data_IF_530181449547
#
_entry.id   IF_530181449547
#
_cell.length_a   1.000
_cell.length_b   1.000
_cell.length_c   1.000
_cell.angle_alpha   90.00
_cell.angle_beta   90.00
_cell.angle_gamma   90.00
#
_symmetry.space_group_name_H-M   'P 1'
#
loop_
_entity.id
_entity.type
_entity.pdbx_description
1 polymer ?
#
# COMPACT_ATOMS: atom_id res chain seq x y z
N UNK A 1 -15.49 -16.19 15.53
CA UNK A 1 -15.51 -15.60 14.33
C UNK A 1 -13.83 -15.56 13.52
N UNK A 2 -13.43 -15.68 11.92
CA UNK A 2 -12.55 -15.56 11.68
C UNK A 2 -12.35 -13.95 11.61
N UNK A 3 -11.10 -13.52 12.14
CA UNK A 3 -10.51 -12.46 11.72
C UNK A 3 -10.47 -12.29 9.98
N UNK A 4 -10.32 -10.67 9.83
CA UNK A 4 -10.29 -10.18 8.16
C UNK A 4 -8.97 -9.70 7.93
N UNK A 5 -8.10 -10.05 7.56
CA UNK A 5 -7.25 -9.29 6.93
C UNK A 5 -7.13 -9.04 5.22
N UNK A 6 -6.72 -7.43 5.19
CA UNK A 6 -6.76 -7.31 3.47
C UNK A 6 -5.80 -6.53 3.34
N UNK A 7 -4.93 -7.30 2.06
CA UNK A 7 -3.88 -7.14 1.52
C UNK A 7 -4.28 -6.00 0.62
N UNK A 8 -3.69 -4.82 0.62
CA UNK A 8 -3.98 -3.28 -0.28
C UNK A 8 -2.83 -3.23 -0.84
N UNK A 9 -2.32 -3.55 -2.41
CA UNK A 9 -0.80 -3.11 -3.49
C UNK A 9 -1.02 -3.22 -5.11
N UNK A 10 0.37 -3.46 -5.07
CA UNK A 10 -0.02 -3.31 -7.00
C UNK A 10 0.54 -4.39 -7.40
N UNK A 11 1.54 -4.97 -8.53
CA UNK A 11 1.77 -6.31 -9.07
C UNK A 11 2.68 -7.07 -7.93
N UNK A 12 3.22 -6.59 -7.19
CA UNK A 12 3.59 -7.38 -6.21
C UNK A 12 3.15 -8.54 -5.43
N UNK A 13 2.16 -7.29 -5.28
CA UNK A 13 0.90 -7.94 -4.25
C UNK A 13 0.07 -8.61 -5.24
N UNK A 14 -0.32 -8.52 -6.30
CA UNK A 14 -1.28 -8.98 -7.41
C UNK A 14 -0.50 -10.90 -7.36
N UNK A 15 0.89 -10.38 -7.68
CA UNK A 15 1.45 -11.85 -7.68
C UNK A 15 1.69 -11.90 -9.46
N UNK A 16 2.09 -11.00 -10.14
CA UNK A 16 3.01 -10.45 -10.88
C UNK A 16 3.90 -11.40 -11.70
N UNK A 17 4.68 -12.21 -12.01
CA UNK A 17 5.62 -12.56 -12.26
C UNK A 17 6.63 -11.32 -13.28
N UNK A 18 8.22 -11.45 -13.13
CA UNK A 18 9.20 -10.12 -13.53
C UNK A 18 8.53 -10.34 -15.33
N UNK A 19 7.80 -9.48 -15.70
CA UNK A 19 7.92 -9.27 -17.32
C UNK A 19 9.14 -9.24 -18.00
N UNK A 20 9.28 -10.51 -19.07
CA UNK A 20 10.00 -10.63 -20.14
C UNK A 20 9.16 -10.31 -21.38
N UNK A 21 8.48 -9.88 -21.28
CA UNK A 21 7.35 -9.15 -22.45
C UNK A 21 6.27 -8.67 -22.05
N UNK A 22 6.36 -7.23 -22.26
CA UNK A 22 4.86 -6.22 -22.32
C UNK A 22 3.09 -6.64 -22.19
N UNK A 23 3.11 -8.33 -23.39
CA UNK A 23 2.42 -8.17 -23.75
C UNK A 23 1.20 -9.72 -23.23
N UNK A 24 1.82 -10.36 -21.71
CA UNK A 24 1.41 -11.40 -21.25
C UNK A 24 1.07 -10.65 -19.41
N UNK A 25 -0.12 -10.97 -19.70
CA UNK A 25 -1.35 -11.30 -18.13
C UNK A 25 -0.77 -12.53 -17.47
N UNK A 26 0.15 -12.26 -16.47
CA UNK A 26 0.39 -13.55 -15.97
C UNK A 26 0.14 -12.95 -14.38
N UNK A 27 -0.08 -14.09 -13.76
CA UNK A 27 -0.08 -14.49 -12.29
C UNK A 27 0.25 -15.51 -11.82
N UNK A 28 1.05 -15.34 -10.59
CA UNK A 28 1.47 -16.29 -9.71
C UNK A 28 0.38 -16.89 -9.28
N UNK A 29 0.34 -18.38 -9.04
CA UNK A 29 -1.13 -19.27 -7.82
C UNK A 29 -0.81 -19.02 -6.84
N UNK A 30 -2.20 -19.22 -6.31
CA UNK A 30 -1.71 -18.75 -4.70
C UNK A 30 -1.42 -19.31 -3.53
N UNK A 31 -0.11 -20.49 -3.85
CA UNK A 31 1.27 -21.85 -3.24
C UNK A 31 2.23 -20.23 -3.38
N UNK A 32 2.33 -19.33 -4.78
CA UNK A 32 3.36 -18.49 -4.42
C UNK A 32 3.15 -17.20 -3.86
N UNK A 33 1.77 -16.52 -4.21
CA UNK A 33 1.54 -15.21 -4.20
C UNK A 33 1.61 -14.82 -2.54
N UNK A 34 2.63 -14.34 -1.74
CA UNK A 34 2.91 -13.59 -0.34
C UNK A 34 1.42 -13.93 0.60
N UNK A 35 0.83 -12.55 -0.39
CA UNK A 35 -0.49 -12.81 0.99
C UNK A 35 -1.35 -13.69 1.02
N UNK A 36 -1.46 -14.66 0.13
CA UNK A 36 -1.52 -16.49 0.07
C UNK A 36 -0.68 -17.33 1.30
N UNK A 37 0.43 -17.12 1.03
CA UNK A 37 1.78 -17.60 1.88
C UNK A 37 1.66 -17.35 3.06
N UNK A 38 1.33 -15.60 3.07
CA UNK A 38 1.14 -15.51 4.48
C UNK A 38 -0.69 -15.71 5.13
N UNK A 39 -1.27 -15.51 4.87
CA UNK A 39 -2.45 -15.98 5.02
C UNK A 39 -2.51 -17.39 5.41
N UNK A 40 -1.80 -18.42 5.04
CA UNK A 40 -1.84 -19.78 5.30
C UNK A 40 -1.19 -20.12 6.60
N UNK A 41 0.12 -19.20 6.62
CA UNK A 41 0.96 -19.18 8.56
C UNK A 41 -0.16 -18.57 9.18
N UNK A 42 -0.95 -17.67 9.07
CA UNK A 42 -1.46 -17.45 10.07
C UNK A 42 -2.71 -17.89 10.80
N UNK A 43 -2.91 -18.95 9.53
CA UNK A 43 -3.99 -20.41 10.01
C UNK A 43 -5.28 -20.36 9.89
N UNK A 44 -6.56 -20.64 10.09
CA UNK A 44 -8.06 -20.45 9.69
C UNK A 44 -8.54 -19.69 10.56
N UNK A 45 -7.64 -18.91 11.31
CA UNK A 45 -8.45 -17.71 12.31
C UNK A 45 -8.48 -16.64 11.44
N UNK A 46 -8.05 -16.47 10.01
CA UNK A 46 -7.91 -15.47 9.64
C UNK A 46 -8.64 -15.36 7.59
N UNK A 47 -9.53 -14.77 7.49
CA UNK A 47 -9.83 -14.40 6.25
C UNK A 47 -9.20 -13.44 5.51
N UNK A 48 -8.64 -13.97 4.35
CA UNK A 48 -7.61 -13.09 3.13
C UNK A 48 -8.33 -12.49 2.17
N UNK A 49 -8.11 -10.99 1.79
CA UNK A 49 -8.56 -9.70 0.97
C UNK A 49 -7.42 -9.95 0.27
N UNK A 50 -7.36 -10.06 -0.92
CA UNK A 50 -6.34 -9.75 -1.99
C UNK A 50 -6.70 -8.64 -2.75
N UNK A 51 -6.95 -7.48 -2.69
CA UNK A 51 -6.45 -6.24 -3.47
C UNK A 51 -5.28 -5.62 -3.97
N UNK A 52 -5.00 -6.71 -5.10
CA UNK A 52 -3.20 -6.45 -5.67
C UNK A 52 -3.72 -6.13 -7.02
N UNK A 53 -3.31 -4.76 -7.37
CA UNK A 53 -3.57 -4.06 -8.66
C UNK A 53 -2.13 -3.66 -9.52
N UNK A 54 -1.75 -4.44 -10.57
CA UNK A 54 -0.42 -3.92 -11.00
C UNK A 54 -0.84 -2.26 -11.67
N UNK A 55 0.51 -1.63 -11.85
CA UNK A 55 0.48 -0.17 -11.78
C UNK A 55 -0.43 0.75 -11.26
N UNK A 56 -0.73 0.28 -9.82
CA UNK A 56 -1.63 0.83 -8.49
C UNK A 56 -0.15 1.64 -8.43
N UNK A 57 -0.71 3.28 -7.80
CA UNK A 57 0.21 3.92 -7.40
C UNK A 57 -0.12 4.45 -5.83
N UNK A 58 0.85 5.03 -4.99
CA UNK A 58 0.05 5.89 -3.62
C UNK A 58 -1.19 6.73 -4.00
N UNK A 59 -0.51 7.78 -4.98
CA UNK A 59 -1.45 9.13 -5.18
C UNK A 59 -1.71 9.63 -6.39
N UNK A 60 -1.29 8.91 -7.64
CA UNK A 60 -1.24 9.73 -9.39
C UNK A 60 -1.96 8.41 -9.77
N UNK A 61 -2.68 9.56 -10.76
CA UNK A 61 -3.78 8.81 -11.71
C UNK A 61 -2.23 8.46 -12.78
N UNK A 62 -2.23 7.27 -13.39
CA UNK A 62 -1.36 7.07 -14.52
C UNK A 62 -1.67 7.54 -15.81
N UNK A 63 -1.14 8.35 -16.43
CA UNK A 63 -1.74 9.13 -17.92
C UNK A 63 -1.43 7.38 -19.13
N UNK A 64 -0.86 7.09 -18.47
CA UNK A 64 -1.11 5.58 -19.81
C UNK A 64 -2.01 4.49 -19.35
N UNK A 65 -2.43 4.06 -18.09
CA UNK A 65 -2.60 2.75 -17.26
C UNK A 65 -4.00 3.66 -17.24
N UNK A 66 -4.45 4.82 -16.52
CA UNK A 66 -5.75 5.42 -16.72
C UNK A 66 -5.72 5.80 -14.61
N UNK A 67 -6.74 6.68 -14.66
CA UNK A 67 -6.95 7.34 -13.12
C UNK A 67 -7.04 6.76 -12.19
N UNK A 68 -7.53 5.04 -12.07
CA UNK A 68 -7.96 4.19 -11.16
C UNK A 68 -6.55 3.57 -10.82
N UNK A 69 -5.46 3.93 -11.37
CA UNK A 69 -4.10 3.50 -10.70
C UNK A 69 -4.29 4.51 -9.61
N UNK A 70 -4.65 5.12 -9.30
CA UNK A 70 -4.67 6.36 -8.09
C UNK A 70 -5.05 5.08 -6.44
N UNK A 71 -4.09 5.15 -5.88
CA UNK A 71 -4.61 4.28 -4.70
C UNK A 71 -5.32 4.79 -3.83
N UNK A 72 -5.46 6.09 -4.04
CA UNK A 72 -6.46 7.11 -2.57
C UNK A 72 -7.83 6.60 -3.12
N UNK A 73 -8.35 6.48 -4.62
CA UNK A 73 -9.12 6.84 -5.19
C UNK A 73 -9.88 5.00 -4.65
N UNK A 74 -8.69 4.00 -5.39
CA UNK A 74 -8.89 2.87 -5.02
C UNK A 74 -9.37 1.90 -3.61
N UNK A 75 -8.75 2.59 -2.80
CA UNK A 75 -8.23 2.37 -1.45
C UNK A 75 -9.68 2.58 -0.87
N UNK A 76 -10.83 4.01 -0.71
CA UNK A 76 -12.06 3.75 -0.05
C UNK A 76 -12.92 2.82 -0.79
N UNK A 77 -12.89 2.83 -2.33
CA UNK A 77 -13.59 1.73 -2.85
C UNK A 77 -13.72 0.24 -2.50
N UNK A 78 -11.66 -0.29 -2.18
CA UNK A 78 -11.92 -1.49 -1.19
C UNK A 78 -12.57 -1.05 0.26
N UNK A 79 -12.14 -0.50 0.68
CA UNK A 79 -12.90 -0.50 2.34
C UNK A 79 -14.26 -0.47 2.56
N UNK A 80 -14.81 0.55 1.61
CA UNK A 80 -16.43 0.36 1.41
C UNK A 80 -16.88 -0.64 0.67
N UNK A 81 -16.20 -1.50 -0.11
CA UNK A 81 -16.68 -2.68 -0.74
C UNK A 81 -16.34 -3.89 0.31
N UNK A 82 -15.87 -3.93 1.58
CA UNK A 82 -15.28 -4.75 1.76
C UNK A 82 -15.27 -4.95 3.27
N UNK A 83 -15.64 -5.93 4.17
CA UNK A 83 -15.40 -5.52 5.93
C UNK A 83 -16.47 -6.67 6.54
N UNK A 84 -16.34 -6.03 7.75
CA UNK A 84 -15.66 -5.74 8.63
C UNK A 84 -14.05 -6.28 8.39
N UNK A 85 -12.92 -5.34 8.47
CA UNK A 85 -11.79 -5.90 8.81
C UNK A 85 -10.91 -5.37 9.81
N UNK A 86 -10.54 -6.55 9.93
CA UNK A 86 -9.38 -6.70 11.22
C UNK A 86 -8.40 -5.93 10.89
N UNK A 87 -7.61 -6.15 10.21
CA UNK A 87 -6.02 -5.30 9.45
C UNK A 87 -5.94 -4.89 8.33
N UNK A 88 -5.47 -3.81 7.95
CA UNK A 88 -5.29 -3.59 6.69
C UNK A 88 -3.81 -3.66 6.52
N UNK A 89 -3.02 -4.13 5.27
CA UNK A 89 -1.62 -4.05 4.93
C UNK A 89 -1.54 -3.07 3.49
N UNK A 90 -0.68 -2.39 3.56
CA UNK A 90 -0.45 -1.89 2.60
C UNK A 90 0.95 -1.50 2.37
N UNK A 91 1.19 -2.28 0.75
CA UNK A 91 1.97 -2.18 0.10
C UNK A 91 2.52 -1.68 -1.32
N UNK A 92 2.69 -0.58 -1.39
CA UNK A 92 2.81 0.55 -1.98
C UNK A 92 4.06 1.21 -2.39
N UNK A 93 4.38 1.88 -3.86
CA UNK A 93 5.38 3.03 -3.70
C UNK A 93 6.15 2.77 -5.18
N UNK A 94 6.26 1.15 -5.15
CA UNK A 94 7.16 0.90 -6.15
C UNK A 94 6.50 1.49 -8.14
N UNK A 95 5.51 2.08 -7.83
CA UNK A 95 4.98 2.57 -9.38
C UNK A 95 5.37 4.03 -9.42
N UNK A 96 5.64 4.71 -7.91
CA UNK A 96 5.05 6.01 -7.99
C UNK A 96 6.71 6.46 -7.47
N UNK A 97 7.57 5.18 -8.13
CA UNK A 97 9.34 5.42 -8.31
C UNK A 97 9.46 5.35 -10.08
N UNK A 98 8.82 5.27 -11.08
CA UNK A 98 8.50 5.84 -12.28
C UNK A 98 8.85 7.16 -12.85
N UNK A 99 9.86 7.08 -13.63
CA UNK A 99 10.40 8.43 -13.91
C UNK A 99 9.33 9.91 -14.23
N UNK A 100 8.45 9.22 -14.91
CA UNK A 100 7.02 10.37 -15.09
C UNK A 100 5.86 11.04 -14.04
N UNK A 101 6.70 10.36 -12.53
CA UNK A 101 6.12 10.90 -11.79
C UNK A 101 7.16 11.95 -10.91
N UNK A 102 8.20 11.89 -11.76
CA UNK A 102 9.06 12.83 -11.09
C UNK A 102 9.88 12.35 -9.26
N UNK A 103 9.97 11.66 -9.28
CA UNK A 103 9.72 11.12 -7.53
C UNK A 103 10.92 11.05 -6.70
N UNK A 104 10.95 11.71 -5.16
CA UNK A 104 11.46 10.98 -4.57
C UNK A 104 11.05 10.58 -3.46
N UNK A 105 11.42 9.87 -2.63
CA UNK A 105 11.43 8.97 -1.39
C UNK A 105 10.01 9.73 -0.59
N UNK A 106 10.52 10.90 -0.25
CA UNK A 106 9.69 12.10 0.69
C UNK A 106 7.78 12.01 -0.18
N UNK A 107 8.07 12.03 -1.37
CA UNK A 107 7.01 12.30 -2.42
C UNK A 107 6.18 10.90 -2.39
N UNK A 108 6.53 9.68 -2.61
CA UNK A 108 6.29 8.48 -2.11
C UNK A 108 5.88 8.17 -0.66
N UNK A 109 6.39 8.64 0.29
CA UNK A 109 5.89 8.66 1.99
C UNK A 109 4.67 9.46 1.94
N UNK A 110 4.56 10.64 1.23
CA UNK A 110 3.17 11.85 1.33
C UNK A 110 2.40 10.91 0.80
N UNK A 111 2.28 9.87 -0.12
CA UNK A 111 1.09 9.83 -0.93
C UNK A 111 1.20 7.94 0.06
N UNK A 112 1.90 7.16 0.93
CA UNK A 112 1.58 6.30 1.75
C UNK A 112 1.17 7.22 3.04
N UNK A 113 1.07 8.10 3.38
CA UNK A 113 0.78 9.39 4.77
C UNK A 113 -0.91 9.43 3.66
N UNK A 114 -0.85 9.74 3.16
CA UNK A 114 -2.24 10.00 2.65
C UNK A 114 -3.21 8.21 2.82
N UNK A 115 -2.67 7.80 2.17
CA UNK A 115 -3.61 6.39 2.46
C UNK A 115 -3.67 6.25 3.56
N UNK A 116 -2.91 5.70 4.72
CA UNK A 116 -2.89 6.13 6.15
C UNK A 116 -3.77 6.68 6.70
N UNK A 117 -4.01 8.19 6.42
CA UNK A 117 -4.94 9.51 6.71
C UNK A 117 -6.59 8.69 6.01
N UNK A 118 -7.03 8.34 5.11
CA UNK A 118 -8.36 7.57 4.72
C UNK A 118 -8.35 6.36 5.50
N UNK A 119 -7.55 5.72 5.77
CA UNK A 119 -7.73 4.14 6.33
C UNK A 119 -8.21 4.46 8.00
N UNK A 120 -7.33 5.41 8.15
CA UNK A 120 -7.58 6.06 9.60
C UNK A 120 -8.69 7.34 10.14
N UNK A 121 -9.54 7.71 9.08
CA UNK A 121 -10.59 8.53 9.03
C UNK A 121 -12.12 7.91 9.72
N UNK A 122 -11.97 8.57 10.56
CA UNK A 122 -13.65 8.39 11.56
C UNK A 122 -14.91 7.05 10.77
N UNK A 123 -15.45 7.74 9.38
CA UNK A 123 -15.84 7.42 9.04
C UNK A 123 -15.65 5.27 8.51
N UNK A 124 -14.11 5.55 7.95
CA UNK A 124 -13.58 3.93 7.86
C UNK A 124 -13.41 3.32 9.22
N UNK A 125 -12.95 3.96 9.98
CA UNK A 125 -12.50 3.34 11.75
C UNK A 125 -14.04 2.86 12.45
N UNK A 126 -15.57 3.74 11.87
CA UNK A 126 -16.26 3.42 12.64
C UNK A 126 -17.01 2.15 12.02
N UNK A 127 -16.80 2.17 10.34
CA UNK A 127 -16.97 1.23 9.57
C UNK A 127 -17.18 -0.27 9.85
N UNK A 128 -15.48 -0.04 10.39
CA UNK A 128 -14.99 -1.64 10.53
C UNK A 128 -14.53 -1.94 12.08
N UNK A 129 -15.28 -1.57 12.43
CA UNK A 129 -14.83 -1.31 14.16
C UNK A 129 -13.44 -1.31 14.80
N UNK A 130 -12.92 -0.12 14.22
CA UNK A 130 -11.32 -0.10 14.60
C UNK A 130 -10.29 -0.68 13.91
N UNK A 131 -10.40 -1.34 12.65
CA UNK A 131 -9.06 -1.76 12.07
C UNK A 131 -7.53 -1.42 12.15
N UNK A 132 -6.86 -2.39 12.50
CA UNK A 132 -5.28 -2.14 12.56
C UNK A 132 -4.40 -1.71 10.94
N UNK A 133 -3.66 -0.94 10.90
CA UNK A 133 -2.98 -0.63 9.46
C UNK A 133 -1.44 -0.74 9.79
N UNK A 134 -1.27 -1.59 8.49
CA UNK A 134 0.85 -2.06 8.44
C UNK A 134 1.36 -1.61 7.64
N UNK A 135 1.97 -0.55 7.15
CA UNK A 135 2.34 -0.70 6.01
C UNK A 135 3.87 -1.39 5.89
N UNK A 136 4.18 -1.47 4.41
CA UNK A 136 5.12 -2.58 4.38
C UNK A 136 5.74 -1.76 3.00
N UNK A 137 7.37 -1.25 3.58
CA UNK A 137 8.03 -0.37 2.49
C UNK A 137 8.30 -1.77 1.17
N UNK A 138 7.76 -1.26 -0.13
CA UNK A 138 8.21 -2.64 -1.05
C UNK A 138 10.33 -2.53 -1.00
N UNK A 139 10.64 -3.58 -1.66
CA UNK A 139 11.83 -3.78 -2.27
C UNK A 139 12.45 -2.47 -2.90
N UNK A 140 13.64 -2.62 -3.15
CA UNK A 140 13.95 -1.92 -3.91
C UNK A 140 14.16 -1.98 -5.28
N UNK A 141 14.19 -1.13 -6.04
CA UNK A 141 13.58 -1.33 -7.87
C UNK A 141 15.22 -1.61 -7.98
N UNK A 142 15.64 -2.65 -9.27
CA UNK A 142 16.30 -2.82 -9.64
C UNK A 142 16.30 -2.43 -11.15
N UNK A 143 16.93 -1.16 -11.68
CA UNK A 143 16.47 -0.90 -13.12
C UNK A 143 16.96 -2.08 -14.43
N UNK A 144 16.16 -2.90 -14.36
CA UNK A 144 16.34 -4.22 -15.04
C UNK A 144 14.96 -4.69 -16.03
N UNK A 145 15.36 -5.08 -17.18
CA UNK A 145 14.74 -5.73 -18.06
C UNK A 145 13.66 -4.85 -18.95
N UNK A 146 12.68 -5.01 -19.14
CA UNK A 146 11.40 -4.25 -20.41
C UNK A 146 11.31 -3.15 -19.55
N UNK A 147 10.91 -2.68 -18.33
CA UNK A 147 10.43 -1.50 -17.78
C UNK A 147 11.37 -0.59 -17.16
N UNK A 148 12.87 -0.60 -17.52
CA UNK A 148 13.88 0.18 -17.45
C UNK A 148 13.75 1.40 -17.95
N UNK A 149 13.10 2.14 -19.13
CA UNK A 149 12.59 2.91 -19.34
C UNK A 149 11.70 4.13 -18.34
N UNK A 150 11.14 3.25 -17.80
CA UNK A 150 9.94 3.78 -16.72
C UNK A 150 10.26 4.33 -15.55
N UNK A 151 11.88 3.43 -15.22
CA UNK A 151 12.20 3.60 -13.78
C UNK A 151 13.64 3.63 -13.98
N UNK A 152 13.87 4.79 -15.41
CA UNK A 152 15.02 5.40 -15.09
C UNK A 152 15.21 6.65 -13.69
N UNK A 153 16.33 6.19 -13.26
CA UNK A 153 16.57 6.68 -11.19
C UNK A 153 15.73 6.14 -10.15
N UNK A 154 15.34 5.16 -10.48
CA UNK A 154 13.84 4.80 -9.80
C UNK A 154 14.65 3.80 -8.61
N UNK A 155 15.96 3.37 -9.37
CA UNK A 155 17.13 2.31 -8.23
C UNK A 155 17.36 3.25 -7.02
N UNK A 156 17.62 4.34 -6.96
CA UNK A 156 18.21 5.37 -5.83
C UNK A 156 17.04 6.14 -5.32
N UNK A 157 15.96 5.75 -5.59
CA UNK A 157 14.81 6.74 -4.64
C UNK A 157 14.29 5.41 -4.08
N UNK A 158 13.73 4.12 -4.72
CA UNK A 158 13.44 3.55 -3.73
C UNK A 158 14.38 2.68 -2.98
N UNK A 159 15.71 2.91 -2.75
CA UNK A 159 16.46 2.75 -2.00
C UNK A 159 16.42 3.77 -0.61
N UNK A 160 16.48 4.76 -1.24
CA UNK A 160 15.79 5.83 -0.44
C UNK A 160 14.67 6.22 0.53
N UNK A 161 13.84 4.86 0.20
CA UNK A 161 12.53 5.22 0.85
C UNK A 161 12.05 4.55 2.35
N UNK A 162 12.94 3.35 2.28
CA UNK A 162 12.58 2.72 3.75
C UNK A 162 12.88 4.22 5.24
N UNK A 163 13.93 4.45 4.91
CA UNK A 163 14.43 5.52 6.46
C UNK A 163 13.57 6.57 6.22
N UNK A 164 12.53 7.45 4.92
CA UNK A 164 12.31 8.26 5.37
C UNK A 164 10.59 7.73 6.00
N UNK A 165 10.25 6.61 5.28
CA UNK A 165 9.03 5.65 6.07
C UNK A 165 9.40 5.65 7.42
N UNK A 166 10.16 5.08 7.69
CA UNK A 166 10.71 4.64 9.00
C UNK A 166 10.38 5.90 10.04
N UNK A 167 10.81 6.79 9.54
CA UNK A 167 10.61 8.31 10.49
C UNK A 167 9.36 8.95 10.53
N UNK A 168 8.92 9.05 9.01
CA UNK A 168 7.16 9.26 9.20
C UNK A 168 6.57 8.47 10.26
N UNK A 169 6.65 7.01 9.91
CA UNK A 169 5.97 6.17 10.74
C UNK A 169 6.50 6.40 12.15
N UNK A 170 7.43 6.68 12.81
CA UNK A 170 7.55 7.14 14.11
C UNK A 170 6.84 8.15 14.60
N UNK A 171 7.27 9.37 13.71
CA UNK A 171 6.56 10.91 13.83
C UNK A 171 4.90 10.71 13.98
N UNK A 172 4.60 9.68 13.47
CA UNK A 172 3.03 9.44 13.48
C UNK A 172 2.78 8.62 15.03
N UNK A 173 3.46 7.61 15.56
CA UNK A 173 3.13 6.85 16.44
C UNK A 173 3.39 7.81 17.35
N UNK A 174 4.45 8.69 17.65
CA UNK A 174 4.38 9.76 18.68
C UNK A 174 3.15 10.40 18.76
N UNK A 175 2.78 11.03 17.78
CA UNK A 175 1.57 12.17 17.51
C UNK A 175 0.71 11.31 17.95
N UNK A 176 0.02 9.80 17.88
CA UNK A 176 -1.08 9.31 18.14
C UNK A 176 -1.09 9.36 19.84
N UNK A 177 0.18 8.55 20.21
CA UNK A 177 0.28 8.60 21.39
C UNK A 177 0.47 9.98 22.77
N UNK A 178 0.77 10.90 22.07
CA UNK A 178 0.41 12.85 22.56
C UNK A 178 -1.04 12.69 22.56
N UNK A 179 -1.92 12.64 21.27
CA UNK A 179 -3.05 12.45 21.32
C UNK A 179 -3.80 11.75 22.48
N UNK A 180 -3.69 10.23 22.49
CA UNK A 180 -4.64 9.82 23.44
C UNK A 180 -4.14 10.17 24.41
N UNK A 181 -2.98 10.81 25.18
CA UNK A 181 -2.63 11.03 26.41
C UNK A 181 -3.33 12.50 26.35
N UNK A 182 -3.81 13.29 25.39
CA UNK A 182 -4.23 14.45 25.73
C UNK A 182 -5.67 14.42 26.10
N UNK A 183 -6.20 13.75 26.20
CA UNK A 183 -8.19 14.05 26.20
C UNK A 183 -8.16 15.47 26.40
N UNK A 184 -8.41 16.18 25.26
CA UNK A 184 -8.82 17.91 25.09
C UNK A 184 -10.00 17.95 25.30
N UNK A 185 -10.30 18.82 26.70
CA UNK A 185 -11.53 18.80 27.35
C UNK A 185 -11.44 20.16 26.27
N UNK A 186 -12.86 20.21 25.59
CA UNK A 186 -13.27 21.23 25.03
C UNK A 186 -13.31 22.43 25.79
N UNK A 187 -13.47 23.29 25.21
CA UNK A 187 -13.27 24.46 26.05
C UNK A 187 -12.66 25.88 25.63
N UNK A 188 -13.50 27.14 24.78
CA UNK A 188 -13.41 28.23 24.39
C UNK A 188 -12.98 28.09 23.06
#
# INVERSE_FOLDING_TARGET
>A
MSRTLLVFGDSNSHGSPPGINHDEYLRYDAAIRWPQVMARALGPGWALIEEGLPGRTTQFDDPLMGAHMNGQTGLRIALESHGPIDLLIIMLGTNDAKTRFNPTPERIVSGISGLVDIALSEPMQARHDGFAVLVICPAPIEEVGPETGEFLGGAAVSAGLAPVLAAHCRARICNTAHQNSRSKSAGC
#
